data_IF_027175696536
#
_entry.id   IF_027175696536
#
_cell.length_a   1.000
_cell.length_b   1.000
_cell.length_c   1.000
_cell.angle_alpha   90.00
_cell.angle_beta   90.00
_cell.angle_gamma   90.00
#
_symmetry.space_group_name_H-M   'P 1'
#
loop_
_entity.id
_entity.type
_entity.pdbx_description
1 polymer ?
#
# COMPACT_ATOMS: atom_id res chain seq x y z
N UNK A 1 -16.47 -1.41 -5.79
CA UNK A 1 -14.73 -0.80 -5.67
C UNK A 1 -14.45 -2.14 -6.37
N UNK A 2 -13.63 -1.77 -7.73
CA UNK A 2 -12.76 -2.75 -8.31
C UNK A 2 -11.60 -2.82 -7.77
N UNK A 3 -10.82 -4.33 -7.85
CA UNK A 3 -9.38 -4.79 -7.43
C UNK A 3 -8.70 -5.67 -8.50
N UNK A 4 -7.76 -5.70 -8.48
CA UNK A 4 -7.03 -7.09 -8.75
C UNK A 4 -6.18 -7.65 -7.58
N UNK A 5 -6.80 -9.14 -7.42
CA UNK A 5 -5.69 -10.18 -6.27
C UNK A 5 -4.72 -10.77 -7.06
N UNK A 6 -3.37 -10.80 -6.73
CA UNK A 6 -2.39 -11.53 -7.48
C UNK A 6 -1.64 -12.48 -6.30
N UNK A 7 -0.95 -13.49 -6.64
CA UNK A 7 0.31 -13.75 -6.19
C UNK A 7 1.27 -13.00 -6.20
N UNK A 8 2.10 -12.72 -5.64
CA UNK A 8 3.16 -11.36 -5.66
C UNK A 8 4.22 -11.88 -6.68
N UNK A 9 4.92 -11.45 -7.32
CA UNK A 9 5.92 -11.16 -8.52
C UNK A 9 5.48 -12.01 -9.82
N UNK A 10 3.75 -12.12 -10.05
CA UNK A 10 3.19 -12.54 -10.73
C UNK A 10 2.61 -11.55 -11.72
N UNK A 11 3.06 -11.41 -12.75
CA UNK A 11 3.16 -10.71 -14.04
C UNK A 11 2.17 -10.86 -15.34
N UNK A 12 1.11 -10.32 -15.66
CA UNK A 12 0.30 -10.39 -16.61
C UNK A 12 -0.47 -9.73 -17.19
N UNK A 13 -1.12 -10.06 -18.64
CA UNK A 13 -2.05 -8.78 -19.32
C UNK A 13 -2.96 -8.65 -18.12
N UNK A 14 -3.59 -9.11 -17.16
CA UNK A 14 -4.30 -8.27 -16.25
C UNK A 14 -4.03 -7.51 -15.14
N UNK A 15 -2.40 -7.53 -15.06
CA UNK A 15 -1.77 -7.01 -14.31
C UNK A 15 -1.64 -5.43 -14.78
N UNK A 16 -1.38 -5.58 -16.08
CA UNK A 16 -0.62 -4.63 -16.55
C UNK A 16 -2.06 -3.52 -17.23
N UNK A 17 -3.13 -4.38 -17.54
CA UNK A 17 -4.47 -3.38 -17.68
C UNK A 17 -4.69 -2.98 -16.38
N UNK A 18 -4.89 -3.74 -15.21
CA UNK A 18 -4.86 -2.82 -13.74
C UNK A 18 -3.92 -1.36 -13.63
N UNK A 19 -2.91 -1.59 -13.85
CA UNK A 19 -2.08 -0.62 -13.83
C UNK A 19 -2.40 0.58 -14.92
N UNK A 20 -2.45 0.32 -16.02
CA UNK A 20 -2.82 1.58 -16.78
C UNK A 20 -4.07 1.59 -16.63
N UNK A 21 -5.41 1.62 -16.02
CA UNK A 21 -6.85 1.68 -15.56
C UNK A 21 -6.57 2.75 -14.10
N UNK A 22 -5.10 2.39 -13.71
CA UNK A 22 -5.01 2.92 -11.92
C UNK A 22 -6.28 1.90 -11.24
N UNK A 23 -6.42 0.90 -11.24
CA UNK A 23 -7.01 -0.29 -10.39
C UNK A 23 -6.21 -0.66 -9.63
N UNK A 24 -6.54 -0.83 -8.37
CA UNK A 24 -5.23 -1.09 -7.18
C UNK A 24 -5.59 -2.53 -7.46
N UNK A 25 -4.14 -2.87 -6.95
CA UNK A 25 -3.79 -4.05 -7.42
C UNK A 25 -2.82 -4.66 -5.92
N UNK A 26 -3.60 -5.69 -5.22
CA UNK A 26 -3.17 -6.19 -4.21
C UNK A 26 -2.16 -7.25 -4.54
N UNK A 27 -0.73 -7.42 -4.07
CA UNK A 27 0.11 -8.75 -4.49
C UNK A 27 0.11 -9.59 -2.93
N UNK A 28 -0.11 -10.84 -2.96
CA UNK A 28 -0.37 -12.01 -1.83
C UNK A 28 0.97 -12.46 -1.84
N UNK A 29 1.79 -12.51 -0.62
CA UNK A 29 3.22 -13.36 -0.47
C UNK A 29 2.77 -14.53 -0.04
N UNK A 30 2.53 -14.84 0.35
CA UNK A 30 1.86 -16.10 0.73
C UNK A 30 1.81 -17.68 -0.34
N UNK A 31 1.45 -16.96 -1.41
CA UNK A 31 1.01 -17.85 -3.00
C UNK A 31 2.42 -17.41 -3.71
N UNK A 32 2.94 -18.94 -3.79
CA UNK A 32 4.17 -18.92 -4.15
C UNK A 32 3.72 -18.74 -6.10
N UNK A 33 4.46 -18.51 -6.51
CA UNK A 33 4.61 -18.74 -8.14
C UNK A 33 5.87 -18.78 -8.83
N UNK A 34 6.23 -19.01 -10.10
CA UNK A 34 7.46 -19.29 -10.84
C UNK A 34 7.99 -18.09 -11.70
N UNK A 35 7.27 -16.56 -11.41
CA UNK A 35 7.80 -15.88 -12.16
C UNK A 35 8.62 -15.11 -10.91
N UNK A 36 9.95 -14.29 -11.19
CA UNK A 36 10.75 -13.71 -10.80
C UNK A 36 10.59 -12.15 -11.01
N UNK A 37 9.40 -11.31 -10.87
CA UNK A 37 9.06 -10.41 -11.04
C UNK A 37 9.41 -9.52 -9.80
N UNK A 38 9.75 -8.50 -9.92
CA UNK A 38 9.38 -7.45 -8.58
C UNK A 38 8.55 -6.16 -9.06
N UNK A 39 7.42 -6.46 -8.37
CA UNK A 39 6.17 -5.45 -8.86
C UNK A 39 6.50 -4.25 -8.77
N UNK A 40 7.09 -3.94 -7.27
CA UNK A 40 7.66 -2.09 -7.42
C UNK A 40 8.26 -1.58 -8.24
N UNK A 41 9.16 -1.89 -9.36
CA UNK A 41 9.73 -2.05 -10.42
C UNK A 41 9.30 -1.10 -11.79
N UNK A 42 7.61 -1.82 -11.06
CA UNK A 42 6.77 -0.93 -12.35
C UNK A 42 5.72 0.22 -11.81
N UNK A 43 5.48 0.57 -13.07
CA UNK A 43 4.97 2.19 -12.90
C UNK A 43 3.77 2.34 -12.13
N UNK A 44 3.70 1.57 -11.25
CA UNK A 44 2.33 2.02 -10.34
C UNK A 44 1.99 3.18 -9.95
N UNK A 45 0.66 3.67 -9.96
CA UNK A 45 0.28 5.20 -9.72
C UNK A 45 0.96 5.18 -8.49
N UNK A 46 0.78 6.27 -7.49
CA UNK A 46 0.97 6.00 -5.99
C UNK A 46 -0.08 5.32 -5.40
N UNK A 47 -0.16 4.93 -4.35
CA UNK A 47 -1.49 3.89 -3.45
C UNK A 47 -1.59 2.94 -4.07
N UNK A 48 -1.49 2.91 -5.28
CA UNK A 48 -1.98 1.58 -5.94
C UNK A 48 -1.54 0.15 -6.14
N UNK A 49 -0.54 0.04 -5.58
CA UNK A 49 0.36 -1.30 -5.19
C UNK A 49 0.28 -1.83 -3.52
N UNK A 50 -0.58 -2.64 -3.00
CA UNK A 50 -0.87 -3.22 -1.95
C UNK A 50 -0.24 -4.76 -1.76
N UNK A 51 1.16 -4.52 -1.10
CA UNK A 51 1.66 -5.87 -0.81
C UNK A 51 1.64 -6.59 0.59
N UNK A 52 0.63 -7.75 0.92
CA UNK A 52 0.01 -8.64 1.91
C UNK A 52 0.60 -9.82 1.69
N UNK A 53 0.85 -10.25 3.16
CA UNK A 53 1.32 -11.20 3.78
C UNK A 53 0.07 -12.43 3.06
N UNK A 54 -0.70 -12.15 3.46
CA UNK A 54 -1.53 -13.03 3.57
C UNK A 54 -3.14 -12.98 2.63
N UNK A 55 -4.30 -13.98 2.22
CA UNK A 55 -5.54 -13.60 1.36
C UNK A 55 -6.48 -12.88 2.89
N UNK A 56 -6.27 -13.09 4.25
CA UNK A 56 -6.88 -12.62 5.22
C UNK A 56 -6.64 -11.39 5.13
N UNK A 57 -5.38 -10.74 4.97
CA UNK A 57 -5.10 -9.37 4.96
C UNK A 57 -5.73 -8.71 3.87
N UNK A 58 -5.90 -9.44 2.64
CA UNK A 58 -6.66 -9.09 1.67
C UNK A 58 -7.96 -8.21 1.55
N UNK A 59 -8.94 -8.97 2.19
CA UNK A 59 -9.87 -8.52 2.80
C UNK A 59 -10.05 -7.21 3.67
N UNK A 60 -9.45 -7.41 4.42
CA UNK A 60 -8.84 -6.00 5.47
C UNK A 60 -8.43 -4.72 3.73
N UNK A 61 -7.96 -5.05 3.31
CA UNK A 61 -7.36 -4.01 2.10
C UNK A 61 -8.25 -3.48 1.51
N UNK A 62 -9.20 -4.73 0.96
CA UNK A 62 -10.90 -4.33 0.43
C UNK A 62 -11.52 -3.81 1.17
N UNK A 63 -12.02 -4.02 2.30
CA UNK A 63 -12.63 -3.46 2.74
C UNK A 63 -12.27 -1.66 3.30
N UNK A 64 -11.41 -1.79 3.85
CA UNK A 64 -10.84 -0.43 4.02
C UNK A 64 -10.62 0.30 2.67
N UNK A 65 -10.51 0.45 1.34
CA UNK A 65 -10.72 0.61 0.09
C UNK A 65 -11.73 0.63 0.40
N UNK A 66 -12.60 0.31 -0.23
CA UNK A 66 -14.17 0.13 -0.22
C UNK A 66 -14.41 1.37 0.93
N UNK A 67 -14.44 1.34 2.36
CA UNK A 67 -15.16 2.46 3.13
C UNK A 67 -14.29 3.70 3.02
N UNK A 68 -13.22 3.67 1.88
CA UNK A 68 -12.30 4.90 2.40
C UNK A 68 -11.37 5.67 3.44
N UNK A 69 -11.01 4.81 4.14
CA UNK A 69 -10.05 4.54 5.48
C UNK A 69 -9.05 3.85 4.65
N UNK A 70 -7.68 4.71 5.80
CA UNK A 70 -6.79 4.22 5.13
C UNK A 70 -6.43 2.76 5.61
N UNK A 71 -5.26 2.12 5.21
CA UNK A 71 -5.16 0.65 5.58
C UNK A 71 -4.60 0.78 6.58
N UNK A 72 -3.66 1.84 7.28
CA UNK A 72 -3.05 2.00 8.64
C UNK A 72 -4.12 1.74 9.83
N UNK A 73 -5.00 2.81 9.34
CA UNK A 73 -5.85 2.75 10.46
C UNK A 73 -6.75 1.15 11.06
N UNK A 74 -6.94 0.68 10.51
CA UNK A 74 -7.32 -0.99 10.42
C UNK A 74 -6.14 -1.68 10.82
N UNK A 75 -4.96 -1.54 10.69
CA UNK A 75 -4.17 -2.33 11.20
C UNK A 75 -3.61 -2.16 13.03
N UNK A 76 -3.38 -3.00 13.38
CA UNK A 76 -2.86 -3.08 14.64
C UNK A 76 -1.51 -3.75 15.31
N UNK A 77 -0.71 -2.87 15.87
CA UNK A 77 -1.27 -2.18 16.91
C UNK A 77 -0.90 -0.93 16.51
N UNK A 78 -1.69 -0.10 16.58
CA UNK A 78 -2.10 1.35 15.91
C UNK A 78 -0.46 2.40 16.54
N UNK A 79 -0.18 3.18 15.47
CA UNK A 79 0.72 3.95 15.67
C UNK A 79 0.42 4.99 16.57
N UNK A 80 1.39 5.29 17.92
CA UNK A 80 1.38 6.22 18.82
C UNK A 80 0.95 7.60 18.15
N UNK A 81 -0.42 8.13 19.09
CA UNK A 81 -0.39 9.65 18.68
C UNK A 81 0.53 10.70 18.91
N UNK A 82 0.99 11.55 17.89
CA UNK A 82 2.14 12.49 18.12
C UNK A 82 1.05 13.81 18.18
N UNK A 83 1.40 13.58 19.91
CA UNK A 83 1.53 14.92 20.46
C UNK A 83 2.52 16.08 20.72
N UNK A 84 1.72 17.26 19.56
CA UNK A 84 2.38 18.56 19.61
C UNK A 84 2.08 19.27 20.60
N UNK A 85 2.90 20.11 21.60
CA UNK A 85 2.67 20.98 22.61
C UNK A 85 2.64 22.43 21.93
N UNK A 86 1.80 23.47 22.07
CA UNK A 86 1.70 24.64 21.30
C UNK A 86 3.68 25.20 21.53
N UNK A 87 4.53 25.06 22.45
CA UNK A 87 5.50 25.50 22.57
C UNK A 87 6.18 25.11 21.84
N UNK A 88 6.01 23.82 21.13
CA UNK A 88 7.14 23.26 20.10
C UNK A 88 6.95 23.58 18.89
N UNK A 89 6.12 23.74 18.32
CA UNK A 89 5.85 24.54 16.83
C UNK A 89 6.89 25.20 16.11
N UNK A 90 7.74 26.29 17.06
CA UNK A 90 8.73 27.23 16.09
C UNK A 90 9.61 26.50 15.74
N UNK A 91 9.97 25.61 16.84
CA UNK A 91 11.27 24.88 15.74
C UNK A 91 11.17 24.09 14.98
N UNK A 92 9.78 23.40 14.33
CA UNK A 92 9.69 22.44 13.10
C UNK A 92 9.51 23.10 11.78
N UNK A 93 8.98 24.33 11.47
CA UNK A 93 8.48 24.92 10.05
C UNK A 93 10.08 25.26 9.25
N UNK A 94 11.21 24.70 9.53
CA UNK A 94 11.94 24.37 8.79
C UNK A 94 12.57 23.43 7.90
N UNK A 95 11.81 22.30 8.48
CA UNK A 95 12.38 21.07 7.60
C UNK A 95 11.03 20.66 7.15
N UNK A 96 10.76 20.64 6.02
CA UNK A 96 10.28 19.87 4.95
C UNK A 96 10.08 19.81 3.79
N UNK A 97 11.32 18.69 3.31
CA UNK A 97 11.32 18.49 2.48
C UNK A 97 10.62 17.59 1.56
N UNK A 98 9.54 17.93 0.91
CA UNK A 98 9.01 16.75 -0.42
C UNK A 98 8.96 15.17 0.30
N UNK A 99 7.61 14.90 0.80
CA UNK A 99 7.12 13.41 1.02
C UNK A 99 6.33 13.28 -0.21
N UNK A 100 7.06 12.46 -1.09
CA UNK A 100 6.02 11.96 -2.00
C UNK A 100 5.18 10.46 -1.37
N UNK A 101 3.76 11.15 -2.13
CA UNK A 101 3.02 9.56 -1.27
C UNK A 101 3.96 8.48 -2.05
N UNK A 102 3.63 7.28 -1.03
CA UNK A 102 4.60 5.73 -1.14
C UNK A 102 3.88 5.37 -2.56
N UNK A 103 5.01 4.97 -3.68
CA UNK A 103 4.27 4.05 -4.70
C UNK A 103 3.50 2.92 -3.68
N UNK A 104 4.20 2.16 -3.10
CA UNK A 104 3.48 0.85 -2.45
C UNK A 104 3.31 1.14 -1.15
N UNK A 105 1.92 0.39 -0.83
CA UNK A 105 1.44 0.15 0.50
C UNK A 105 1.70 -1.19 0.91
N UNK A 106 2.55 -1.47 1.65
CA UNK A 106 3.08 -2.61 2.48
C UNK A 106 2.34 -2.49 3.87
N UNK A 107 1.48 -4.02 3.71
CA UNK A 107 1.10 -4.23 4.85
C UNK A 107 1.78 -4.47 6.10
N UNK A 108 3.19 -5.05 6.02
CA UNK A 108 4.06 -5.66 6.51
C UNK A 108 5.62 -5.40 6.30
N UNK A 109 6.04 -4.49 6.86
CA UNK A 109 7.91 -4.22 7.18
C UNK A 109 8.01 -4.65 8.52
N UNK A 110 8.72 -5.54 8.81
CA UNK A 110 9.89 -5.46 9.88
C UNK A 110 11.00 -5.38 9.06
#
# INVERSE_FOLDING_TARGET
MSCLVIPDGCVGLPTLAAMEQGIPVIAVRENKNRMQNCLEDYPFQPGKLFIVDNYLETVGVMNALKAGVSVESIRRPLADTRCVRSSDQNKQAQQTVTEEAPKVVRLHSK
#
